data_IF_733123037830
#
_entry.id   IF_733123037830
#
_cell.length_a   1.000
_cell.length_b   1.000
_cell.length_c   1.000
_cell.angle_alpha   90.00
_cell.angle_beta   90.00
_cell.angle_gamma   90.00
#
_symmetry.space_group_name_H-M   'P 1'
#
loop_
_entity.id
_entity.type
_entity.pdbx_description
1 polymer ?
#
# COMPACT_ATOMS: atom_id res chain seq x y z
N UNK A 1 42.04 26.00 6.69
CA UNK A 1 41.49 24.37 7.14
C UNK A 1 40.13 24.60 8.24
N UNK A 2 39.84 25.59 8.56
CA UNK A 2 38.45 25.47 9.60
C UNK A 2 37.00 25.69 8.81
N UNK A 3 37.14 26.49 7.50
CA UNK A 3 36.56 26.49 6.73
C UNK A 3 36.30 25.53 5.26
N UNK A 4 36.66 24.53 5.58
CA UNK A 4 36.37 23.29 4.73
C UNK A 4 36.32 22.19 5.79
N UNK A 5 36.10 22.40 6.56
CA UNK A 5 35.80 21.20 7.47
C UNK A 5 34.47 21.42 8.14
N UNK A 6 34.05 22.70 8.25
CA UNK A 6 32.31 22.75 8.20
C UNK A 6 31.56 22.95 7.08
N UNK A 7 32.66 22.86 5.86
CA UNK A 7 31.86 22.28 4.50
C UNK A 7 31.62 20.74 4.01
N UNK A 8 32.48 20.21 4.81
CA UNK A 8 32.47 18.34 4.78
C UNK A 8 30.57 18.17 5.64
N UNK A 9 30.50 18.60 6.71
CA UNK A 9 29.47 18.31 8.10
C UNK A 9 28.29 18.96 7.26
N UNK A 10 28.00 19.42 5.94
CA UNK A 10 27.05 20.00 5.57
C UNK A 10 26.05 19.07 4.61
N UNK A 11 26.83 18.47 3.76
CA UNK A 11 27.03 17.27 2.78
C UNK A 11 26.62 15.57 3.47
N UNK A 12 26.63 15.69 4.17
CA UNK A 12 26.48 14.43 5.64
C UNK A 12 25.05 14.41 5.55
N UNK A 13 24.17 15.19 6.01
CA UNK A 13 22.89 15.41 6.70
C UNK A 13 21.67 15.30 6.01
N UNK A 14 21.94 15.42 4.48
CA UNK A 14 21.24 14.83 3.06
C UNK A 14 20.93 13.44 3.22
N UNK A 15 21.51 12.67 3.15
CA UNK A 15 21.87 11.48 3.15
C UNK A 15 21.12 10.34 4.02
N UNK A 16 20.15 10.68 5.33
CA UNK A 16 19.30 9.96 6.31
C UNK A 16 18.52 9.91 5.77
N UNK A 17 17.29 11.02 4.98
CA UNK A 17 15.45 10.59 4.29
C UNK A 17 15.87 9.73 3.34
N UNK A 18 16.64 8.96 2.38
CA UNK A 18 16.42 8.03 1.53
C UNK A 18 16.56 6.79 1.93
N UNK A 19 16.67 6.18 2.97
CA UNK A 19 16.97 4.88 3.90
C UNK A 19 15.74 4.32 4.16
N UNK A 20 14.64 5.25 4.58
CA UNK A 20 13.35 4.55 5.30
C UNK A 20 12.31 4.23 3.94
N UNK A 21 12.84 4.44 2.34
CA UNK A 21 11.92 4.05 1.20
C UNK A 21 11.93 2.74 0.52
N UNK A 22 10.95 2.19 0.59
CA UNK A 22 11.05 0.56 -0.04
C UNK A 22 10.58 0.50 -1.46
N UNK A 23 11.34 0.89 -2.47
CA UNK A 23 10.48 0.87 -3.96
C UNK A 23 10.08 0.07 -4.51
N UNK A 24 10.63 -1.63 -4.38
CA UNK A 24 10.99 -2.97 -4.73
C UNK A 24 10.40 -3.99 -3.55
N UNK A 25 8.89 -4.66 -3.49
CA UNK A 25 8.90 -5.64 -2.86
C UNK A 25 9.90 -6.58 -3.24
N UNK A 26 10.57 -7.38 -2.07
CA UNK A 26 10.89 -9.02 -1.75
C UNK A 26 9.88 -10.00 -3.06
N UNK A 27 10.63 -10.98 -2.57
CA UNK A 27 9.75 -12.34 -3.07
C UNK A 27 8.95 -12.42 -2.11
N UNK A 28 7.65 -12.65 -2.52
CA UNK A 28 6.24 -12.90 -1.91
C UNK A 28 5.70 -14.21 -2.27
N UNK A 29 5.36 -14.94 -1.84
CA UNK A 29 4.71 -15.82 -1.87
C UNK A 29 2.44 -15.58 -1.29
N UNK A 30 2.02 -15.89 -2.27
CA UNK A 30 0.26 -15.39 -2.11
C UNK A 30 -0.08 -17.05 -2.58
N UNK A 31 -0.64 -16.81 -0.52
CA UNK A 31 -1.66 -18.36 -0.55
C UNK A 31 -3.18 -17.56 -0.43
N UNK A 32 -3.90 -18.52 -1.01
CA UNK A 32 -5.18 -18.46 -0.61
C UNK A 32 -6.02 -19.57 -0.40
N UNK A 33 -7.21 -20.04 0.45
CA UNK A 33 -7.56 -20.55 0.60
C UNK A 33 -8.80 -20.46 0.04
N UNK A 34 -9.17 -21.04 -0.76
CA UNK A 34 -10.19 -21.09 -1.43
C UNK A 34 -11.88 -22.34 -0.68
N UNK A 35 -11.64 -23.38 -0.68
CA UNK A 35 -12.05 -23.89 0.19
C UNK A 35 -11.23 -25.11 0.62
N UNK A 36 -11.68 -26.35 2.11
CA UNK A 36 -11.15 -27.34 2.28
C UNK A 36 -10.15 -28.08 1.70
N UNK A 37 -10.41 -28.26 0.46
CA UNK A 37 -9.64 -28.70 -0.43
C UNK A 37 -8.59 -28.56 -1.50
N UNK A 38 -9.00 -26.88 -2.25
CA UNK A 38 -8.72 -26.11 -2.62
C UNK A 38 -8.22 -24.78 -2.33
N UNK A 39 -6.79 -24.24 -2.96
CA UNK A 39 -6.08 -23.88 -2.52
C UNK A 39 -5.47 -22.65 -4.10
N UNK A 40 -4.89 -21.72 -3.95
CA UNK A 40 -4.07 -20.59 -4.80
C UNK A 40 -3.29 -20.27 -4.26
N UNK A 41 -2.08 -20.33 -4.64
CA UNK A 41 -0.48 -20.39 -4.35
C UNK A 41 -0.10 -19.65 -5.59
N UNK A 42 0.80 -18.58 -5.63
CA UNK A 42 1.96 -18.13 -6.30
C UNK A 42 2.81 -17.24 -5.62
N UNK A 43 4.16 -17.66 -6.14
CA UNK A 43 5.47 -16.80 -5.92
C UNK A 43 5.54 -15.26 -6.91
N UNK A 44 5.45 -14.49 -6.30
CA UNK A 44 5.65 -13.06 -6.70
C UNK A 44 7.10 -12.79 -6.82
N UNK A 45 7.55 -12.11 -7.89
CA UNK A 45 8.90 -12.29 -8.48
C UNK A 45 9.15 -10.91 -7.54
N UNK A 46 10.16 -10.05 -7.28
CA UNK A 46 10.71 -8.55 -6.77
C UNK A 46 10.30 -7.67 -8.04
N UNK A 47 9.07 -6.75 -7.56
CA UNK A 47 8.27 -6.07 -8.56
C UNK A 47 8.54 -4.82 -7.63
N UNK A 48 8.09 -3.37 -8.35
CA UNK A 48 7.87 -2.05 -7.38
C UNK A 48 6.53 -2.26 -7.01
N UNK A 49 6.30 -1.21 -6.15
CA UNK A 49 5.11 -1.32 -5.49
C UNK A 49 4.04 -0.58 -6.26
N UNK A 50 4.85 0.51 -6.51
CA UNK A 50 4.28 1.49 -7.44
C UNK A 50 4.23 1.07 -9.04
N UNK A 51 3.66 0.58 -9.65
CA UNK A 51 3.36 -0.17 -11.33
C UNK A 51 3.68 0.70 -12.09
N UNK A 52 2.70 2.27 -12.00
CA UNK A 52 2.93 3.53 -12.19
C UNK A 52 2.85 4.64 -11.70
N UNK A 53 2.68 5.39 -12.08
CA UNK A 53 2.44 7.07 -11.28
C UNK A 53 1.32 6.83 -11.04
N UNK A 54 1.62 7.46 -9.38
CA UNK A 54 0.30 6.71 -8.45
C UNK A 54 -0.46 5.43 -8.50
N UNK A 55 -0.01 4.20 -9.23
CA UNK A 55 -0.25 3.27 -9.13
C UNK A 55 -0.09 2.33 -8.12
N UNK A 56 -0.60 1.94 -7.13
CA UNK A 56 -0.11 1.28 -5.98
C UNK A 56 -0.67 -0.07 -6.42
N UNK A 57 -0.32 -1.24 -6.39
CA UNK A 57 -0.65 -2.73 -6.44
C UNK A 57 -0.25 -3.37 -5.20
N UNK A 58 -1.41 -4.10 -4.57
CA UNK A 58 -1.05 -4.66 -3.36
C UNK A 58 -1.38 -6.28 -3.25
N UNK A 59 -0.64 -6.68 -2.63
CA UNK A 59 -0.84 -8.07 -2.95
C UNK A 59 -1.72 -9.09 -1.72
N UNK A 60 -2.52 -10.40 -1.67
CA UNK A 60 -3.32 -10.36 -0.16
C UNK A 60 -1.79 -11.00 0.56
N UNK A 61 -2.05 -10.79 2.13
CA UNK A 61 -0.69 -10.68 2.99
C UNK A 61 -0.15 -9.60 3.31
N UNK A 62 -0.20 -8.30 2.95
CA UNK A 62 0.52 -7.42 2.99
C UNK A 62 -0.11 -6.22 3.41
N UNK A 63 0.63 -5.66 4.01
CA UNK A 63 0.78 -4.54 4.97
C UNK A 63 1.86 -3.43 4.79
N UNK A 64 1.10 -2.28 4.43
CA UNK A 64 2.21 -1.19 3.47
C UNK A 64 2.07 0.10 4.04
N UNK A 65 2.95 0.91 4.31
CA UNK A 65 3.02 2.08 4.99
C UNK A 65 3.47 3.28 3.74
N UNK A 66 2.40 3.76 3.48
CA UNK A 66 2.25 5.09 2.00
C UNK A 66 2.50 6.03 2.60
N UNK A 67 4.08 6.90 3.00
CA UNK A 67 4.04 8.08 3.17
C UNK A 67 3.68 9.33 1.76
N UNK A 68 3.41 10.29 2.26
CA UNK A 68 2.75 11.06 0.88
C UNK A 68 3.42 12.51 1.38
N UNK A 69 3.93 12.87 0.15
CA UNK A 69 4.36 14.36 0.24
C UNK A 69 3.05 15.29 -0.03
N UNK A 70 2.61 16.22 0.29
CA UNK A 70 1.34 17.24 0.03
C UNK A 70 1.50 18.38 0.01
N UNK A 71 1.04 19.50 -0.96
CA UNK A 71 0.58 20.91 -0.59
C UNK A 71 -0.76 21.06 -1.08
N UNK A 72 -1.29 21.83 0.59
CA UNK A 72 -2.66 21.71 0.36
C UNK A 72 -3.24 19.97 0.15
N UNK A 73 -4.58 20.29 -0.31
CA UNK A 73 -5.21 19.41 -1.17
C UNK A 73 -4.43 17.93 -2.50
N UNK A 74 -3.09 18.89 -2.78
CA UNK A 74 -2.32 18.68 -3.85
C UNK A 74 -1.46 17.28 -3.25
N UNK A 75 -1.71 16.21 -3.26
CA UNK A 75 -0.47 15.07 -3.53
C UNK A 75 0.31 15.07 -4.47
N UNK A 76 1.79 15.26 -4.14
CA UNK A 76 2.93 15.49 -4.67
C UNK A 76 3.71 14.19 -5.21
N UNK A 77 4.26 13.50 -4.30
CA UNK A 77 4.80 12.39 -3.80
C UNK A 77 3.80 10.85 -2.86
N UNK A 78 4.02 9.92 -3.37
CA UNK A 78 3.79 8.54 -2.71
C UNK A 78 5.18 7.65 -2.85
N UNK A 79 5.37 7.12 -1.60
CA UNK A 79 6.03 6.09 -1.63
C UNK A 79 5.94 5.25 -0.33
N UNK A 80 6.29 4.18 -0.72
CA UNK A 80 6.05 3.24 0.86
C UNK A 80 7.15 3.08 1.23
N UNK A 81 7.40 3.18 2.70
CA UNK A 81 8.27 3.24 3.80
C UNK A 81 8.24 1.80 4.52
N UNK A 82 9.71 0.92 4.60
CA UNK A 82 9.39 0.20 5.50
C UNK A 82 8.94 0.04 7.27
N UNK A 83 9.21 1.67 7.67
CA UNK A 83 8.71 1.81 8.91
C UNK A 83 8.02 2.73 9.09
N UNK A 84 6.78 3.16 10.01
CA UNK A 84 6.11 4.26 10.25
C UNK A 84 6.51 5.31 10.71
N UNK A 85 7.80 5.75 10.42
CA UNK A 85 8.37 7.21 11.51
C UNK A 85 7.38 8.55 11.91
N UNK A 86 6.79 8.87 10.95
CA UNK A 86 6.01 10.08 10.15
C UNK A 86 4.00 9.40 10.15
N UNK A 87 3.27 9.14 11.32
CA UNK A 87 2.50 8.52 11.36
C UNK A 87 0.84 9.60 10.88
N UNK A 88 1.90 10.89 11.00
CA UNK A 88 0.97 11.66 10.25
C UNK A 88 0.73 12.42 9.03
N UNK A 89 1.53 11.61 8.35
CA UNK A 89 2.12 11.68 6.74
C UNK A 89 1.91 10.43 6.40
N UNK A 90 1.32 8.93 7.08
CA UNK A 90 1.60 8.01 6.60
C UNK A 90 0.24 7.54 6.53
N UNK A 91 -0.36 7.14 5.13
CA UNK A 91 -1.11 6.09 4.99
C UNK A 91 -0.89 4.75 5.96
N UNK A 92 -1.91 3.73 6.43
CA UNK A 92 -1.95 2.19 6.66
C UNK A 92 -2.94 1.14 5.89
N UNK A 93 -2.53 0.79 4.73
CA UNK A 93 -3.31 -0.35 3.56
C UNK A 93 -2.50 -1.58 3.91
N UNK A 94 -3.59 -2.43 5.14
CA UNK A 94 -3.66 -3.71 4.76
C UNK A 94 -4.45 -4.54 3.87
N UNK A 95 -4.31 -5.71 3.19
CA UNK A 95 -5.39 -6.24 2.58
C UNK A 95 -4.83 -7.87 3.14
N UNK A 96 -5.54 -8.56 3.92
CA UNK A 96 -5.62 -10.09 4.53
C UNK A 96 -6.63 -11.43 3.71
N UNK A 97 -6.47 -12.64 3.79
CA UNK A 97 -7.81 -12.76 3.53
C UNK A 97 -8.37 -13.36 4.99
N UNK A 98 -9.87 -13.75 5.24
CA UNK A 98 -10.31 -14.30 6.50
C UNK A 98 -10.25 -15.46 6.36
N UNK A 99 -10.17 -16.78 6.78
CA UNK A 99 -10.42 -18.03 6.72
C UNK A 99 -11.36 -18.87 8.10
N UNK A 100 -11.82 -19.75 7.86
CA UNK A 100 -12.37 -20.32 8.87
C UNK A 100 -11.72 -22.16 8.29
N UNK A 101 -11.26 -23.03 9.15
CA UNK A 101 -11.49 -24.10 8.62
C UNK A 101 -10.36 -23.98 7.47
N UNK A 102 -9.93 -23.30 6.83
CA UNK A 102 -9.25 -23.48 5.66
C UNK A 102 -10.13 -23.42 4.26
N UNK A 103 -11.36 -23.01 4.74
CA UNK A 103 -12.61 -21.77 4.20
C UNK A 103 -12.08 -20.68 3.70
N UNK A 104 -12.47 -19.94 2.59
CA UNK A 104 -12.47 -18.60 2.27
C UNK A 104 -13.73 -17.47 3.26
N UNK A 105 -13.47 -16.90 3.86
CA UNK A 105 -15.10 -15.94 4.30
C UNK A 105 -14.88 -14.49 3.48
N UNK A 106 -13.46 -14.30 2.98
CA UNK A 106 -13.94 -12.67 2.72
C UNK A 106 -12.55 -12.11 3.00
N UNK A 107 -12.12 -11.52 2.13
CA UNK A 107 -11.02 -10.69 2.13
C UNK A 107 -11.22 -9.53 2.61
N UNK A 108 -10.15 -9.12 3.71
CA UNK A 108 -10.28 -7.52 4.51
C UNK A 108 -9.31 -6.74 3.54
N UNK A 109 -9.93 -5.51 3.70
CA UNK A 109 -9.16 -4.66 3.15
C UNK A 109 -9.36 -3.29 4.00
N UNK A 110 -8.33 -2.99 4.65
CA UNK A 110 -8.41 -1.75 5.38
C UNK A 110 -7.70 -0.30 4.95
N UNK A 111 -7.91 0.67 5.10
CA UNK A 111 -7.09 1.68 4.82
C UNK A 111 -7.42 2.58 5.97
N UNK A 112 -6.09 3.37 6.90
CA UNK A 112 -6.18 4.29 7.52
C UNK A 112 -5.76 5.38 6.89
N UNK A 113 -6.47 6.84 6.89
CA UNK A 113 -6.15 7.71 6.56
C UNK A 113 -5.85 9.01 8.12
N UNK A 114 -4.36 8.79 8.16
CA UNK A 114 -3.91 10.25 8.89
C UNK A 114 -4.42 11.96 8.86
N UNK A 115 -4.67 12.03 7.49
CA UNK A 115 -5.08 13.72 7.50
C UNK A 115 -6.26 14.25 7.35
N UNK A 116 -6.35 15.49 7.63
CA UNK A 116 -7.28 16.12 7.70
C UNK A 116 -8.37 16.29 6.61
N UNK A 117 -7.77 15.94 5.00
CA UNK A 117 -8.36 15.63 4.26
C UNK A 117 -9.53 14.35 4.25
N UNK A 118 -10.17 14.36 3.10
CA UNK A 118 -11.33 13.49 2.87
C UNK A 118 -10.40 12.67 1.75
N UNK A 119 -9.55 11.38 2.08
CA UNK A 119 -9.25 10.79 0.85
C UNK A 119 -10.31 9.99 -0.05
N UNK A 120 -9.73 9.94 -1.32
CA UNK A 120 -10.59 9.09 -2.18
C UNK A 120 -9.84 8.37 -3.14
N UNK A 121 -10.24 6.94 -3.43
CA UNK A 121 -9.48 6.47 -4.46
C UNK A 121 -9.65 5.53 -5.74
N UNK A 122 -9.43 4.67 -6.71
CA UNK A 122 -10.03 3.96 -7.44
C UNK A 122 -9.32 2.70 -7.10
N UNK A 123 -10.31 1.05 -7.38
CA UNK A 123 -9.18 0.02 -7.19
C UNK A 123 -10.08 -0.68 -8.48
N UNK A 124 -9.50 -1.71 -8.85
CA UNK A 124 -9.21 -3.07 -9.29
C UNK A 124 -9.01 -4.13 -8.51
N UNK A 125 -9.83 -5.07 -9.00
CA UNK A 125 -9.25 -6.96 -7.98
C UNK A 125 -8.38 -7.55 -9.32
N UNK A 126 -7.64 -8.45 -8.58
CA UNK A 126 -6.94 -9.45 -9.60
C UNK A 126 -8.04 -10.87 -8.85
N UNK A 127 -8.35 -11.70 -9.73
CA UNK A 127 -8.61 -12.95 -9.40
C UNK A 127 -7.39 -13.82 -9.74
N UNK A 128 -7.68 -15.23 -8.84
CA UNK A 128 -7.16 -16.07 -9.18
C UNK A 128 -6.21 -16.59 -10.39
N UNK A 129 -7.61 -16.30 -11.44
CA UNK A 129 -7.27 -16.55 -12.98
C UNK A 129 -6.48 -15.75 -13.76
N UNK A 130 -6.30 -14.24 -12.56
CA UNK A 130 -5.35 -13.19 -13.32
C UNK A 130 -6.16 -12.26 -14.07
N UNK A 131 -7.22 -12.19 -13.72
CA UNK A 131 -8.34 -11.54 -14.84
C UNK A 131 -8.62 -10.13 -13.67
N UNK A 132 -8.10 -9.04 -13.91
CA UNK A 132 -9.16 -7.62 -13.97
C UNK A 132 -10.01 -7.13 -13.56
N UNK A 133 -10.45 -6.93 -12.66
CA UNK A 133 -11.79 -6.58 -12.29
C UNK A 133 -12.18 -5.32 -11.82
N UNK A 134 -12.68 -3.95 -12.13
CA UNK A 134 -12.98 -3.37 -11.66
C UNK A 134 -13.85 -3.06 -10.55
N UNK A 135 -13.86 -3.00 -9.60
CA UNK A 135 -14.30 -2.59 -7.90
C UNK A 135 -15.06 -0.88 -7.66
N UNK A 136 -15.84 -0.87 -6.80
CA UNK A 136 -16.08 0.22 -6.74
C UNK A 136 -14.92 1.10 -6.04
N UNK A 137 -15.28 2.84 -6.30
CA UNK A 137 -14.38 3.69 -6.13
C UNK A 137 -14.42 3.77 -4.24
N UNK A 138 -13.45 4.12 -3.44
CA UNK A 138 -13.36 4.33 -2.25
C UNK A 138 -13.37 5.85 -1.80
N UNK A 139 -14.18 6.12 -0.92
CA UNK A 139 -13.80 7.22 0.35
C UNK A 139 -13.32 7.32 1.71
N UNK A 140 -12.86 7.93 2.16
CA UNK A 140 -12.69 7.81 3.59
C UNK A 140 -12.16 9.25 4.31
N UNK A 141 -13.10 9.86 5.32
CA UNK A 141 -13.27 10.92 6.32
C UNK A 141 -11.16 11.22 6.73
N UNK A 142 -11.13 12.65 6.68
CA UNK A 142 -10.23 12.57 7.75
C UNK A 142 -9.69 12.10 8.94
N UNK A 143 -8.85 11.35 9.31
CA UNK A 143 -8.39 10.47 10.87
C UNK A 143 -9.00 9.65 10.71
N UNK A 144 -9.68 8.71 9.83
CA UNK A 144 -10.53 7.57 9.79
C UNK A 144 -9.74 6.70 9.45
N UNK A 145 -10.31 4.92 9.63
CA UNK A 145 -9.96 4.18 9.28
C UNK A 145 -11.50 3.56 8.42
N UNK A 146 -10.93 2.70 7.08
CA UNK A 146 -12.17 2.26 6.47
C UNK A 146 -12.17 0.69 6.49
N UNK A 147 -13.15 -0.40 6.85
CA UNK A 147 -12.99 -1.45 6.29
C UNK A 147 -13.81 -1.92 5.41
N UNK A 148 -13.25 -2.88 4.54
CA UNK A 148 -14.14 -3.22 3.61
C UNK A 148 -14.17 -4.83 3.70
N UNK A 149 -15.04 -6.20 3.22
CA UNK A 149 -14.69 -7.29 3.07
C UNK A 149 -15.36 -7.43 1.98
N UNK A 150 -14.10 -8.34 1.31
CA UNK A 150 -14.73 -8.39 -0.38
C UNK A 150 -14.94 -9.64 -0.58
N UNK A 151 -15.86 -10.29 -1.00
CA UNK A 151 -16.57 -11.45 -1.31
C UNK A 151 -15.69 -12.67 -1.97
N UNK A 152 -15.17 -12.38 -2.69
CA UNK A 152 -14.53 -13.11 -3.58
C UNK A 152 -12.71 -13.40 -3.19
N UNK A 153 -12.23 -14.63 -3.64
CA UNK A 153 -10.75 -14.82 -3.33
C UNK A 153 -10.05 -13.78 -4.12
N UNK A 154 -9.65 -12.75 -3.63
CA UNK A 154 -8.52 -11.99 -4.90
C UNK A 154 -7.26 -12.03 -4.23
N UNK A 155 -6.13 -11.84 -5.32
CA UNK A 155 -4.30 -12.07 -5.02
C UNK A 155 -4.00 -10.77 -4.92
N UNK A 156 -4.67 -9.63 -5.53
CA UNK A 156 -4.06 -8.53 -5.67
C UNK A 156 -5.26 -7.50 -5.79
N UNK A 157 -5.19 -6.25 -5.10
CA UNK A 157 -5.86 -4.93 -5.80
C UNK A 157 -4.46 -3.95 -6.52
N UNK A 158 -5.23 -3.37 -7.46
CA UNK A 158 -4.86 -1.89 -7.85
C UNK A 158 -5.47 -0.66 -7.75
N UNK A 159 -4.88 -0.14 -6.94
CA UNK A 159 -5.41 1.49 -6.22
C UNK A 159 -4.49 2.08 -6.51
N UNK A 160 -5.92 2.96 -7.30
CA UNK A 160 -5.07 4.34 -8.41
C UNK A 160 -5.79 5.81 -8.23
N UNK A 161 -5.59 6.51 -8.85
CA UNK A 161 -6.73 8.01 -8.62
C UNK A 161 -6.48 8.38 -7.15
N UNK A 162 -5.65 8.57 -6.57
CA UNK A 162 -5.67 8.82 -5.07
C UNK A 162 -5.64 10.33 -4.99
N UNK A 163 -6.69 11.29 -4.30
CA UNK A 163 -6.58 12.46 -4.34
C UNK A 163 -7.45 12.73 -2.58
N UNK A 164 -7.05 13.90 -2.45
CA UNK A 164 -7.78 15.11 -0.95
C UNK A 164 -8.45 15.41 -1.41
N UNK A 165 -10.08 15.17 -0.85
CA UNK A 165 -11.17 16.28 -0.77
C UNK A 165 -11.83 16.87 0.45
#
# INVERSE_FOLDING_TARGET
>A
MRLTLLLLFSILQIHVFSQNQKTYRDTLTVSLSIDSRNSFTNTIDPAPYFIDHNELQIYTGEVLYIEIEHKKRKILSMHVVEENKNPERTILISFDQSTRLNTHQGMNFRVTNPFEYRLKWKAEAMDTQYIWKKIKSFQIKAHSTHYSILQEPIVSLLLSDFKFK
#
